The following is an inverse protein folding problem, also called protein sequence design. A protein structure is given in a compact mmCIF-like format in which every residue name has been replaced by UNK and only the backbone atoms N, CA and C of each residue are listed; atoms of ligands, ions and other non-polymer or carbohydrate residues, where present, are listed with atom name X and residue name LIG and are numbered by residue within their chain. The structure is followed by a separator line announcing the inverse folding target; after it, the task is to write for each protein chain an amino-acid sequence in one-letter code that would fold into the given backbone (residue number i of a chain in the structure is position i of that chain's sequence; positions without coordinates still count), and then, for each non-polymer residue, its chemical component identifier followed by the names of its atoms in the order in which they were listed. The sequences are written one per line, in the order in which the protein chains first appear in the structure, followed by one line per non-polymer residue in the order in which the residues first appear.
data_IF_673391222669
#
_entry.id   IF_673391222669
#
_cell.length_a   1.000
_cell.length_b   1.000
_cell.length_c   1.000
_cell.angle_alpha   90.00
_cell.angle_beta   90.00
_cell.angle_gamma   90.00
#
_symmetry.space_group_name_H-M   'P 1'
#
loop_
_entity.id
_entity.type
_entity.pdbx_description
1 polymer ?
#
# COMPACT_ATOMS: atom_id res chain seq x y z
N UNK A 1 -0.41 -4.76 1.51
CA UNK A 1 0.26 -4.59 2.55
C UNK A 1 0.40 -6.18 2.84
N UNK A 2 -0.04 -6.94 2.65
CA UNK A 2 -0.24 -8.29 2.66
C UNK A 2 1.36 -9.17 2.40
N UNK A 3 1.79 -8.65 1.53
CA UNK A 3 3.52 -9.35 0.91
C UNK A 3 4.66 -8.95 1.64
N UNK A 4 4.60 -7.54 1.56
CA UNK A 4 5.64 -6.44 2.21
C UNK A 4 5.14 -5.43 3.37
N UNK A 5 4.49 -5.50 4.05
CA UNK A 5 3.80 -5.05 5.01
C UNK A 5 4.27 -3.11 4.82
N UNK A 6 4.90 -2.73 5.97
CA UNK A 6 5.28 -1.29 5.42
C UNK A 6 6.45 -1.09 4.83
N UNK A 7 7.14 -2.19 4.34
CA UNK A 7 8.53 -1.92 3.34
C UNK A 7 8.35 -1.61 1.86
N UNK A 8 8.12 -0.48 1.98
CA UNK A 8 7.53 0.54 0.56
C UNK A 8 8.81 0.41 -0.27
N UNK A 9 10.27 0.12 0.02
CA UNK A 9 11.15 -0.23 -0.84
C UNK A 9 11.01 -1.13 -1.60
N UNK A 10 10.72 -2.39 -1.12
CA UNK A 10 10.42 -3.59 -1.30
C UNK A 10 9.04 -3.68 -2.51
N UNK A 11 7.96 -3.00 -2.01
CA UNK A 11 6.94 -2.64 -2.67
C UNK A 11 7.53 -1.96 -3.80
N UNK A 12 8.56 -0.81 -4.11
CA UNK A 12 8.64 -0.52 -5.24
C UNK A 12 9.44 -1.25 -6.10
N UNK A 13 9.63 -2.47 -5.56
CA UNK A 13 10.96 -3.01 -6.23
C UNK A 13 9.99 -4.38 -7.36
N UNK A 14 9.01 -4.40 -6.43
CA UNK A 14 8.40 -5.76 -6.58
C UNK A 14 8.07 -5.78 -8.07
N UNK A 15 7.44 -6.87 -8.80
CA UNK A 15 6.97 -7.15 -9.99
C UNK A 15 5.77 -6.95 -10.30
N UNK A 16 5.18 -6.63 -9.37
CA UNK A 16 3.35 -6.47 -9.49
C UNK A 16 3.36 -4.93 -9.05
N UNK A 17 4.22 -4.06 -9.09
CA UNK A 17 4.21 -2.97 -9.39
C UNK A 17 4.07 -2.19 -10.57
N UNK A 18 3.10 -2.82 -11.51
CA UNK A 18 2.85 -2.34 -13.14
C UNK A 18 2.82 -1.25 -12.97
N UNK A 19 2.35 -0.05 -11.97
CA UNK A 19 2.99 1.11 -12.64
C UNK A 19 4.04 2.14 -11.99
N UNK A 20 5.25 1.13 -11.70
CA UNK A 20 6.34 1.27 -11.31
C UNK A 20 6.62 2.80 -10.43
N UNK A 21 5.44 2.52 -9.72
CA UNK A 21 5.80 3.46 -8.49
C UNK A 21 6.57 3.61 -7.52
N UNK A 22 7.22 4.85 -7.00
CA UNK A 22 7.81 5.07 -6.46
C UNK A 22 7.75 4.61 -4.51
N UNK A 23 9.04 3.94 -4.32
CA UNK A 23 8.44 3.98 -2.40
C UNK A 23 7.33 5.22 -2.06
N UNK A 24 7.89 6.26 -2.29
CA UNK A 24 7.39 7.46 -1.62
C UNK A 24 6.05 7.57 -2.17
N UNK A 25 5.36 7.28 -3.31
CA UNK A 25 4.26 7.18 -3.66
C UNK A 25 3.47 6.42 -3.17
N UNK A 26 3.76 4.80 -3.15
CA UNK A 26 3.22 4.01 -1.82
C UNK A 26 3.07 4.22 -0.64
N UNK A 27 4.00 4.86 -0.20
CA UNK A 27 3.34 5.20 1.30
C UNK A 27 2.64 6.61 1.28
N UNK A 28 2.26 7.70 0.65
CA UNK A 28 1.30 8.11 0.45
C UNK A 28 0.00 7.78 -0.54
N UNK A 29 -0.58 6.86 -1.12
CA UNK A 29 -1.64 6.33 -0.90
C UNK A 29 -1.35 5.26 -0.09
N UNK A 30 -0.47 4.69 0.55
CA UNK A 30 -1.72 4.02 1.79
C UNK A 30 -1.52 4.34 3.09
N UNK A 31 -1.20 5.99 3.07
CA UNK A 31 -1.69 6.71 4.31
C UNK A 31 -2.67 7.49 4.00
N UNK A 32 -3.02 7.68 2.60
CA UNK A 32 -4.32 7.72 2.29
C UNK A 32 -5.36 7.33 2.62
N UNK A 33 -5.62 5.63 2.47
CA UNK A 33 -5.66 5.02 2.61
C UNK A 33 -6.32 4.73 3.70
N UNK A 34 -5.16 4.82 4.99
CA UNK A 34 -5.38 4.31 6.41
C UNK A 34 -6.01 5.56 6.45
N UNK A 35 -6.02 6.83 6.14
CA UNK A 35 -6.67 7.75 6.75
C UNK A 35 -8.00 8.19 6.34
N UNK A 36 -8.80 7.60 5.33
CA UNK A 36 -10.19 7.04 5.13
C UNK A 36 -10.78 5.43 5.83
N UNK A 37 -11.80 5.82 7.26
CA UNK A 37 -11.50 5.02 8.13
C UNK A 37 -12.70 3.76 7.10
N UNK A 38 -13.51 4.40 6.03
CA UNK A 38 -14.51 3.32 5.59
C UNK A 38 -13.94 2.46 4.72
N UNK A 39 -12.92 2.64 3.69
CA UNK A 39 -11.87 2.41 3.14
C UNK A 39 -10.78 1.29 4.00
N UNK A 40 -10.42 1.76 4.80
CA UNK A 40 -9.07 0.97 5.74
C UNK A 40 -10.20 0.05 6.68
N UNK A 41 -10.80 0.12 7.20
CA UNK A 41 -11.91 -0.99 7.84
C UNK A 41 -12.33 -2.24 6.66
N UNK A 42 -12.58 -1.91 6.04
CA UNK A 42 -13.18 -2.55 4.71
C UNK A 42 -11.86 -3.05 4.59
N UNK A 43 -10.71 -2.92 4.26
CA UNK A 43 -9.74 -3.72 3.74
C UNK A 43 -9.16 -4.35 4.98
N UNK A 44 -9.02 -4.14 6.20
CA UNK A 44 -9.34 -5.28 7.35
C UNK A 44 -9.92 -6.17 7.41
N UNK A 45 -11.24 -5.93 7.38
CA UNK A 45 -12.05 -6.96 6.83
C UNK A 45 -12.11 -7.85 6.23
N UNK A 46 -11.45 -7.41 4.57
CA UNK A 46 -11.24 -8.50 3.25
C UNK A 46 -10.23 -9.00 3.75
N UNK A 47 -9.50 -9.19 4.66
CA UNK A 47 -8.39 -10.09 5.02
C UNK A 47 -8.32 -11.48 6.26
#
# INVERSE_FOLDING_TARGET
MDKHGENFEAMAKDHTNYYQETAAQLRKQIERLKNIPQQWVAYLKSR
#
